data_IF_293660265676
#
_entry.id   IF_293660265676
#
_cell.length_a   1.000
_cell.length_b   1.000
_cell.length_c   1.000
_cell.angle_alpha   90.00
_cell.angle_beta   90.00
_cell.angle_gamma   90.00
#
_symmetry.space_group_name_H-M   'P 1'
#
loop_
_entity.id
_entity.type
_entity.pdbx_description
1 polymer ?
#
# COMPACT_ATOMS: atom_id res chain seq x y z
N UNK A 1 41.46 8.55 -38.77
CA UNK A 1 39.82 8.59 -37.84
C UNK A 1 40.41 7.71 -36.47
N UNK A 2 39.77 8.88 -35.63
CA UNK A 2 39.81 8.50 -34.17
C UNK A 2 39.85 10.13 -33.76
N UNK A 3 38.23 9.63 -32.65
CA UNK A 3 38.26 10.64 -31.42
C UNK A 3 36.70 9.94 -30.75
N UNK A 4 37.10 10.28 -29.46
CA UNK A 4 36.52 8.99 -28.59
C UNK A 4 35.21 10.17 -28.19
N UNK A 5 34.00 9.44 -28.16
CA UNK A 5 32.71 10.22 -27.21
C UNK A 5 32.93 10.11 -26.00
N UNK A 6 33.70 10.73 -25.02
CA UNK A 6 33.04 11.46 -23.68
C UNK A 6 31.99 11.43 -23.42
N UNK A 7 30.60 10.75 -22.76
CA UNK A 7 29.70 11.05 -22.01
C UNK A 7 29.95 12.68 -20.96
N UNK A 8 29.23 13.35 -21.25
CA UNK A 8 29.03 13.66 -20.05
C UNK A 8 27.86 13.90 -19.31
N UNK A 9 27.69 13.75 -18.21
CA UNK A 9 26.49 13.79 -17.15
C UNK A 9 25.66 14.73 -17.09
N UNK A 10 24.20 14.74 -17.34
CA UNK A 10 23.02 15.86 -17.05
C UNK A 10 23.85 16.46 -15.90
N UNK A 11 24.37 17.69 -15.66
CA UNK A 11 23.79 18.26 -14.72
C UNK A 11 22.58 18.67 -13.56
N UNK A 12 22.75 19.04 -12.66
CA UNK A 12 21.38 18.74 -11.88
C UNK A 12 20.89 20.12 -12.32
N UNK A 13 19.27 20.07 -12.03
CA UNK A 13 18.39 21.34 -11.74
C UNK A 13 18.53 22.20 -12.36
N UNK A 14 17.67 21.85 -13.42
CA UNK A 14 17.30 23.26 -14.68
C UNK A 14 16.49 24.00 -13.58
N UNK A 15 17.05 25.44 -12.71
CA UNK A 15 16.34 26.17 -12.08
C UNK A 15 16.05 27.26 -14.10
N UNK A 16 14.25 26.75 -13.38
CA UNK A 16 13.94 27.72 -14.13
C UNK A 16 14.15 28.98 -14.16
N UNK A 17 14.22 29.85 -15.49
CA UNK A 17 14.87 31.17 -15.88
C UNK A 17 13.01 31.44 -15.93
N UNK A 18 12.10 31.94 -15.06
CA UNK A 18 10.96 33.14 -15.72
C UNK A 18 10.66 34.06 -14.12
N UNK A 19 11.14 35.42 -14.96
CA UNK A 19 10.45 36.15 -13.61
C UNK A 19 12.19 36.93 -13.26
N UNK A 20 12.07 37.98 -13.84
CA UNK A 20 13.31 39.28 -13.25
C UNK A 20 12.23 39.46 -11.59
N UNK A 21 13.18 38.95 -10.67
CA UNK A 21 12.91 39.70 -9.37
C UNK A 21 14.23 40.16 -9.30
N UNK A 22 14.73 41.25 -8.74
CA UNK A 22 15.79 41.85 -8.42
C UNK A 22 16.10 40.89 -7.11
N UNK A 23 16.92 40.59 -6.59
CA UNK A 23 17.22 39.76 -5.25
C UNK A 23 17.85 40.76 -4.58
N UNK A 24 17.31 40.99 -3.27
CA UNK A 24 17.46 42.32 -2.54
C UNK A 24 19.11 42.87 -1.99
N UNK A 25 19.40 44.15 -2.63
CA UNK A 25 20.57 44.91 -2.50
C UNK A 25 20.86 44.24 -0.77
N UNK A 26 22.01 44.04 -0.96
CA UNK A 26 22.99 43.87 0.69
C UNK A 26 23.03 45.13 1.35
N UNK A 27 21.53 45.87 1.88
CA UNK A 27 21.94 46.94 3.10
C UNK A 27 22.28 46.42 4.11
N UNK A 28 23.28 47.58 4.37
CA UNK A 28 23.74 47.14 5.86
C UNK A 28 23.53 47.01 7.39
N UNK A 29 21.90 47.07 6.98
CA UNK A 29 21.09 46.96 8.46
C UNK A 29 20.27 45.94 8.49
N UNK A 30 20.49 44.61 7.76
CA UNK A 30 20.30 43.49 7.51
C UNK A 30 20.71 42.76 8.96
N UNK A 31 20.39 43.08 9.80
CA UNK A 31 20.77 42.72 11.22
C UNK A 31 20.35 41.54 11.68
N UNK A 32 21.02 40.72 12.22
CA UNK A 32 20.61 39.21 12.87
C UNK A 32 18.93 39.02 13.49
N UNK A 33 18.83 40.49 13.75
CA UNK A 33 17.42 40.21 14.40
C UNK A 33 16.40 40.76 13.22
N UNK A 34 16.54 41.05 12.53
CA UNK A 34 15.75 41.22 10.96
C UNK A 34 15.16 40.13 10.31
N UNK A 35 16.62 39.17 10.17
CA UNK A 35 16.76 37.72 10.03
C UNK A 35 15.79 36.83 10.56
N UNK A 36 15.92 37.04 12.29
CA UNK A 36 15.66 36.35 12.89
C UNK A 36 14.29 36.64 13.12
N UNK A 37 13.33 38.11 12.97
CA UNK A 37 11.85 38.68 12.32
C UNK A 37 11.30 37.43 11.70
N UNK A 38 12.08 37.67 10.65
CA UNK A 38 11.24 37.39 9.38
C UNK A 38 11.46 35.52 9.36
N UNK A 39 11.92 35.18 10.15
CA UNK A 39 11.78 33.47 10.10
C UNK A 39 10.94 32.98 11.17
N UNK A 40 10.52 34.23 12.05
CA UNK A 40 9.27 34.09 12.84
C UNK A 40 8.01 34.07 12.47
N UNK A 41 8.44 35.40 11.90
CA UNK A 41 6.89 35.93 11.05
C UNK A 41 6.36 34.65 9.47
N UNK A 42 7.51 34.20 9.10
CA UNK A 42 7.21 33.44 7.97
C UNK A 42 6.47 32.64 8.51
N UNK A 43 4.97 32.23 7.05
CA UNK A 43 4.30 30.99 7.33
C UNK A 43 4.57 29.83 7.82
N UNK A 44 4.14 29.20 8.59
CA UNK A 44 4.64 27.58 8.87
C UNK A 44 5.35 26.72 7.31
N UNK A 45 6.52 26.25 7.25
CA UNK A 45 6.86 25.80 6.22
C UNK A 45 6.23 24.31 5.70
N UNK A 46 5.32 24.62 6.34
CA UNK A 46 4.28 22.96 6.11
C UNK A 46 3.56 23.27 5.29
N UNK A 47 3.27 23.08 3.75
CA UNK A 47 2.26 23.00 2.78
C UNK A 47 0.81 23.30 3.44
N UNK A 48 -0.42 23.92 3.37
CA UNK A 48 -1.43 23.51 3.83
C UNK A 48 -1.83 21.84 3.23
N UNK A 49 -2.16 21.40 4.33
CA UNK A 49 -2.57 20.07 4.52
C UNK A 49 -3.86 19.95 2.65
N UNK A 50 -3.41 19.13 2.24
CA UNK A 50 -4.30 18.94 1.13
C UNK A 50 -5.40 18.72 1.34
N UNK A 51 -6.45 19.27 0.77
CA UNK A 51 -8.10 19.19 0.37
C UNK A 51 -8.73 18.14 0.07
N UNK A 52 -8.47 16.51 0.98
CA UNK A 52 -8.82 15.65 0.58
C UNK A 52 -10.69 15.72 0.44
N UNK A 53 -10.72 15.33 -0.88
CA UNK A 53 -12.30 15.28 -1.02
C UNK A 53 -13.10 14.09 0.20
N UNK A 54 -13.84 14.47 0.88
CA UNK A 54 -15.10 13.68 1.73
C UNK A 54 -15.78 12.52 0.73
N UNK A 55 -15.40 12.06 -0.65
CA UNK A 55 -16.04 11.14 -1.64
C UNK A 55 -15.29 11.13 -2.75
N UNK A 56 -13.86 10.11 -2.74
CA UNK A 56 -13.64 9.70 -3.97
C UNK A 56 -14.69 8.57 -4.80
N UNK A 57 -15.05 9.56 -5.96
CA UNK A 57 -16.00 8.76 -6.89
C UNK A 57 -14.49 7.22 -7.59
N UNK A 58 -14.53 6.37 -7.34
CA UNK A 58 -13.69 5.35 -8.17
C UNK A 58 -14.10 5.63 -9.68
N UNK A 59 -12.77 5.59 -10.32
CA UNK A 59 -13.14 5.12 -11.57
C UNK A 59 -13.66 4.12 -12.42
N UNK A 60 -15.20 4.37 -13.08
CA UNK A 60 -15.82 3.61 -13.97
C UNK A 60 -15.24 2.29 -14.05
N UNK A 61 -15.36 1.26 -13.87
CA UNK A 61 -14.58 -0.30 -13.56
C UNK A 61 -14.95 -0.83 -15.44
N UNK A 62 -14.41 -1.06 -15.78
CA UNK A 62 -14.27 -1.91 -17.28
C UNK A 62 -15.69 -3.11 -17.75
N UNK A 63 -15.80 -2.25 -18.55
CA UNK A 63 -17.69 -3.03 -18.74
C UNK A 63 -17.29 -4.50 -18.91
N UNK A 64 -16.14 -5.00 -19.39
CA UNK A 64 -15.71 -6.42 -19.69
C UNK A 64 -15.40 -6.93 -18.09
N UNK A 65 -15.49 -6.72 -17.01
CA UNK A 65 -15.24 -7.23 -15.86
C UNK A 65 -16.83 -7.81 -15.07
N UNK A 66 -17.51 -9.06 -15.52
CA UNK A 66 -18.85 -9.70 -15.15
C UNK A 66 -18.44 -9.91 -13.48
N UNK A 67 -19.39 -8.81 -12.74
CA UNK A 67 -18.92 -9.77 -11.24
C UNK A 67 -19.33 -10.58 -11.08
N UNK A 68 -18.20 -12.14 -10.86
CA UNK A 68 -18.52 -13.47 -10.63
C UNK A 68 -19.20 -13.39 -8.96
N UNK A 69 -20.32 -14.46 -8.52
CA UNK A 69 -20.64 -14.39 -7.96
C UNK A 69 -20.18 -15.24 -7.06
N UNK A 70 -19.16 -15.68 -5.77
CA UNK A 70 -18.61 -16.10 -4.77
C UNK A 70 -19.50 -17.48 -4.71
N UNK A 71 -19.11 -18.95 -4.55
CA UNK A 71 -19.44 -19.81 -4.13
C UNK A 71 -19.75 -19.62 -2.68
N UNK A 72 -20.52 -20.59 -2.24
CA UNK A 72 -20.01 -20.53 -0.50
C UNK A 72 -18.80 -21.52 -0.13
N UNK A 73 -17.83 -20.85 0.87
CA UNK A 73 -16.36 -21.15 0.49
C UNK A 73 -15.63 -21.01 0.37
N UNK A 74 -15.92 -20.02 -1.17
CA UNK A 74 -14.39 -19.48 -1.95
C UNK A 74 -13.63 -18.51 -0.85
N UNK A 75 -12.37 -18.51 -0.95
CA UNK A 75 -11.40 -17.67 -0.44
C UNK A 75 -10.91 -16.75 -1.23
N UNK A 76 -11.32 -15.70 -1.40
CA UNK A 76 -11.27 -14.44 -2.03
C UNK A 76 -9.10 -14.14 -1.74
N UNK A 77 -8.52 -13.72 -2.94
CA UNK A 77 -7.00 -13.00 -2.66
C UNK A 77 -7.12 -12.19 -0.93
N UNK A 78 -6.34 -12.18 -0.31
CA UNK A 78 -5.25 -11.13 -0.05
C UNK A 78 -5.26 -10.25 -0.52
N UNK A 79 -4.66 -8.84 0.32
CA UNK A 79 -3.33 -7.58 -0.07
C UNK A 79 -2.83 -7.66 1.58
N UNK A 80 -1.64 -7.46 0.99
CA UNK A 80 -0.65 -7.03 1.62
C UNK A 80 -0.51 -5.58 1.63
N UNK A 81 -0.43 -4.71 3.38
CA UNK A 81 -0.34 -3.25 3.40
C UNK A 81 0.54 -2.91 4.44
N UNK A 82 0.85 -1.91 4.35
CA UNK A 82 1.65 -1.41 5.61
C UNK A 82 0.69 -0.43 6.62
N UNK A 83 1.31 -1.11 8.35
CA UNK A 83 0.75 -0.46 9.08
C UNK A 83 0.92 0.95 9.37
N UNK A 84 0.75 1.91 9.28
CA UNK A 84 1.15 3.30 9.23
C UNK A 84 0.92 3.45 10.76
N UNK A 85 -0.18 3.06 11.62
CA UNK A 85 -0.51 3.45 13.20
C UNK A 85 -1.46 2.36 13.34
N UNK A 86 -1.72 3.66 14.53
CA UNK A 86 -3.57 3.34 15.27
C UNK A 86 -4.17 4.62 15.83
N UNK A 87 -5.05 4.77 15.94
CA UNK A 87 -5.93 6.22 15.82
C UNK A 87 -7.29 6.08 16.37
N UNK A 88 -7.90 6.69 17.33
CA UNK A 88 -9.14 6.34 17.80
C UNK A 88 -10.04 7.19 16.88
N UNK A 89 -11.08 6.21 16.18
CA UNK A 89 -12.20 7.19 15.90
C UNK A 89 -13.55 7.27 16.92
N UNK A 90 -14.07 8.39 16.33
CA UNK A 90 -15.07 8.88 17.41
C UNK A 90 -16.58 8.45 16.60
N UNK A 91 -17.44 7.75 17.02
CA UNK A 91 -18.50 7.64 16.76
C UNK A 91 -19.69 8.52 17.83
N UNK A 92 -20.82 9.04 16.15
CA UNK A 92 -21.95 9.65 16.53
C UNK A 92 -22.50 9.74 18.10
N UNK A 93 -22.75 8.32 18.86
CA UNK A 93 -23.00 8.25 19.89
C UNK A 93 -21.94 8.64 21.07
N UNK A 94 -20.43 9.08 20.73
CA UNK A 94 -19.55 9.22 21.64
C UNK A 94 -18.58 8.00 22.78
N UNK A 95 -18.98 7.07 21.50
CA UNK A 95 -18.05 5.63 21.46
C UNK A 95 -16.56 5.95 21.14
N UNK A 96 -15.52 5.73 21.64
CA UNK A 96 -14.23 5.55 21.07
C UNK A 96 -13.63 4.14 20.68
N UNK A 97 -13.59 4.09 19.17
CA UNK A 97 -13.06 3.08 18.52
C UNK A 97 -11.89 2.78 18.00
N UNK A 98 -11.11 1.71 18.64
CA UNK A 98 -9.27 1.56 18.45
C UNK A 98 -9.12 1.22 16.49
N UNK A 99 -8.70 1.83 15.72
CA UNK A 99 -8.52 1.81 14.60
C UNK A 99 -7.18 1.31 14.28
N UNK A 100 -7.12 0.69 13.46
CA UNK A 100 -5.23 0.80 12.82
C UNK A 100 -5.73 1.15 11.28
N UNK A 101 -4.93 2.10 10.81
CA UNK A 101 -4.35 2.52 9.93
C UNK A 101 -3.42 1.68 8.95
N UNK A 102 -3.83 1.37 7.88
CA UNK A 102 -2.36 0.38 6.76
C UNK A 102 -3.05 1.07 5.67
N UNK A 103 -1.51 1.17 5.12
CA UNK A 103 -1.48 1.74 3.87
C UNK A 103 -1.17 0.55 2.36
N UNK A 104 -1.92 0.42 1.84
CA UNK A 104 -1.37 -0.60 0.80
C UNK A 104 -1.08 0.27 -0.42
N UNK A 105 0.01 -0.14 -0.71
CA UNK A 105 1.51 0.80 -1.92
C UNK A 105 2.52 -0.47 -2.62
N UNK A 106 2.03 -0.31 -4.03
CA UNK A 106 2.55 -0.80 -5.08
C UNK A 106 2.36 -2.19 -5.09
N UNK A 107 0.89 -2.94 -4.67
CA UNK A 107 0.39 -4.06 -4.84
C UNK A 107 0.35 -4.72 -5.78
N UNK A 108 1.09 -5.45 -6.23
CA UNK A 108 0.24 -6.55 -7.52
C UNK A 108 0.94 -8.33 -7.38
N UNK A 109 0.22 -8.70 -8.43
CA UNK A 109 0.01 -9.93 -8.83
C UNK A 109 1.45 -10.44 -9.17
N UNK A 110 2.15 -11.77 -8.32
CA UNK A 110 3.43 -11.86 -9.00
C UNK A 110 3.55 -12.75 -9.61
N UNK A 111 2.88 -14.00 -9.21
CA UNK A 111 3.10 -15.60 -9.79
C UNK A 111 1.45 -16.28 -9.15
N UNK A 112 0.96 -16.82 -10.16
CA UNK A 112 0.16 -17.47 -9.41
C UNK A 112 0.66 -19.04 -9.29
N UNK A 113 0.46 -20.30 -8.70
CA UNK A 113 0.60 -21.43 -8.48
C UNK A 113 -0.39 -22.13 -8.25
N UNK A 114 -0.58 -22.99 -9.39
CA UNK A 114 -1.41 -24.03 -9.75
C UNK A 114 -1.31 -25.63 -8.73
N UNK A 115 -2.14 -26.27 -8.93
CA UNK A 115 -2.06 -28.10 -8.14
C UNK A 115 -1.38 -28.51 -9.08
N UNK A 116 -1.38 -28.17 -10.41
CA UNK A 116 -0.48 -28.92 -11.01
C UNK A 116 1.17 -29.08 -10.87
N UNK A 117 1.82 -28.00 -10.59
CA UNK A 117 2.83 -27.23 -10.84
C UNK A 117 3.55 -27.17 -8.85
N UNK A 118 2.17 -27.67 -8.39
CA UNK A 118 2.86 -26.44 -6.47
C UNK A 118 1.71 -27.35 -5.84
N UNK A 119 1.44 -28.49 -6.19
CA UNK A 119 -0.15 -29.41 -5.22
C UNK A 119 -1.15 -28.23 -4.74
N UNK A 120 -0.94 -27.25 -4.96
CA UNK A 120 -2.33 -26.30 -4.07
C UNK A 120 -2.09 -24.78 -4.91
N UNK A 121 -3.57 -24.45 -4.84
CA UNK A 121 -3.57 -23.09 -5.65
C UNK A 121 -3.51 -21.69 -4.62
N UNK A 122 -2.60 -21.25 -5.05
CA UNK A 122 -2.02 -19.84 -4.42
C UNK A 122 -1.65 -18.99 -5.42
N UNK A 123 -1.77 -17.65 -4.77
CA UNK A 123 -1.42 -15.90 -5.49
C UNK A 123 -0.35 -15.47 -4.57
N UNK A 124 0.77 -15.21 -5.16
CA UNK A 124 1.81 -14.88 -5.00
C UNK A 124 1.63 -13.27 -5.01
N UNK A 125 1.96 -11.99 -4.35
CA UNK A 125 1.42 -10.78 -3.85
C UNK A 125 2.28 -10.43 -3.40
N UNK A 126 2.94 -9.06 -4.25
CA UNK A 126 4.00 -8.27 -3.98
C UNK A 126 3.78 -6.77 -3.53
N UNK A 127 4.54 -6.53 -2.33
CA UNK A 127 3.93 -5.30 -1.76
C UNK A 127 5.54 -4.14 -1.44
N UNK A 128 4.87 -2.98 -1.67
CA UNK A 128 6.23 -2.10 -1.16
C UNK A 128 7.14 -1.78 -2.71
N UNK A 129 8.25 -0.30 -2.49
CA UNK A 129 9.33 -0.80 -2.95
C UNK A 129 10.55 -0.94 -1.89
N UNK A 130 11.85 -1.62 -2.48
CA UNK A 130 12.98 -1.19 -2.13
C UNK A 130 14.06 -1.43 -3.05
N UNK A 131 14.78 -0.47 -2.66
CA UNK A 131 16.12 -0.73 -3.80
C UNK A 131 17.10 -2.02 -3.68
N UNK A 132 17.34 -2.06 -5.22
CA UNK A 132 18.18 -3.26 -5.42
C UNK A 132 19.26 -3.88 -4.45
N UNK A 133 19.92 -3.21 -4.04
CA UNK A 133 21.25 -3.31 -3.11
C UNK A 133 21.35 -3.86 -1.53
N UNK A 134 20.08 -3.94 -1.86
CA UNK A 134 18.84 -4.01 -0.37
C UNK A 134 18.08 -5.51 -0.33
N UNK A 135 17.95 -6.07 -1.83
CA UNK A 135 17.22 -7.38 -1.75
C UNK A 135 18.28 -8.06 -2.05
N UNK A 136 18.00 -9.33 -1.50
CA UNK A 136 18.38 -10.81 -1.97
C UNK A 136 18.50 -10.96 -3.63
N UNK A 137 18.97 -11.82 -4.07
CA UNK A 137 19.49 -11.87 -5.55
C UNK A 137 17.90 -12.67 -5.81
N UNK A 138 17.75 -13.87 -5.39
CA UNK A 138 16.76 -14.83 -5.02
C UNK A 138 15.46 -14.07 -5.72
N UNK A 139 14.80 -13.52 -4.70
CA UNK A 139 14.01 -12.09 -4.87
C UNK A 139 13.84 -11.27 -5.81
N UNK A 140 15.10 -10.41 -6.50
CA UNK A 140 15.42 -9.99 -7.50
C UNK A 140 14.79 -10.65 -8.81
N UNK A 141 15.40 -12.13 -8.77
CA UNK A 141 15.03 -13.02 -10.29
C UNK A 141 13.69 -13.33 -9.71
N UNK A 142 12.67 -13.70 -8.84
CA UNK A 142 11.76 -13.84 -8.63
C UNK A 142 10.65 -12.63 -9.45
N UNK A 143 11.11 -11.61 -9.21
CA UNK A 143 10.35 -10.01 -9.61
C UNK A 143 10.68 -9.79 -11.13
N UNK A 144 11.56 -10.35 -11.52
CA UNK A 144 12.30 -9.60 -12.83
C UNK A 144 11.43 -11.11 -13.69
N UNK A 145 11.13 -12.08 -13.35
CA UNK A 145 10.36 -12.83 -13.88
C UNK A 145 9.11 -12.54 -14.09
N UNK A 146 8.39 -12.59 -13.18
CA UNK A 146 6.90 -11.79 -12.87
C UNK A 146 7.09 -10.36 -13.72
N UNK A 147 8.28 -9.45 -14.16
CA UNK A 147 8.21 -8.32 -15.04
C UNK A 147 7.50 -7.50 -14.19
N UNK A 148 7.94 -7.39 -12.70
CA UNK A 148 7.22 -6.34 -11.88
C UNK A 148 8.72 -5.33 -11.23
N UNK A 149 8.22 -4.10 -10.58
CA UNK A 149 9.48 -3.77 -9.80
C UNK A 149 9.52 -4.55 -8.42
N UNK A 150 10.89 -4.11 -7.89
CA UNK A 150 11.56 -5.42 -6.83
C UNK A 150 10.49 -4.57 -5.52
N UNK A 151 9.66 -5.62 -4.71
CA UNK A 151 9.16 -5.58 -3.84
C UNK A 151 9.89 -5.62 -2.55
N UNK A 152 9.15 -4.79 -1.76
CA UNK A 152 9.85 -4.90 -0.16
C UNK A 152 9.10 -6.45 0.19
N UNK A 153 7.73 -6.45 0.34
CA UNK A 153 7.62 -7.69 0.36
C UNK A 153 6.56 -9.09 -0.18
N UNK A 154 6.62 -10.09 0.58
CA UNK A 154 6.36 -11.29 -0.64
C UNK A 154 5.61 -11.54 -0.05
N UNK A 155 4.42 -12.28 -0.06
CA UNK A 155 3.16 -13.38 0.18
C UNK A 155 2.50 -14.47 -0.13
N UNK A 156 2.20 -15.47 0.32
CA UNK A 156 1.50 -15.97 -0.69
C UNK A 156 0.60 -16.52 -0.18
N UNK A 157 -0.91 -15.54 -0.66
CA UNK A 157 -2.22 -16.02 -0.08
C UNK A 157 -3.18 -17.21 -0.95
N UNK A 158 -3.59 -18.32 -0.32
CA UNK A 158 -4.25 -19.67 -0.69
C UNK A 158 -5.83 -18.77 -1.35
N UNK A 159 -5.54 -19.21 -2.49
CA UNK A 159 -7.22 -19.00 -2.90
C UNK A 159 -8.09 -19.92 -3.83
N UNK A 160 -8.95 -19.92 -3.69
CA UNK A 160 -10.27 -21.07 -4.50
C UNK A 160 -9.64 -20.62 -6.00
N UNK A 161 -10.12 -21.79 -7.25
CA UNK A 161 -9.85 -21.91 -8.52
C UNK A 161 -10.87 -20.64 -8.89
N UNK A 162 -11.60 -20.58 -8.47
CA UNK A 162 -13.21 -19.42 -9.06
C UNK A 162 -12.52 -18.16 -8.54
N UNK A 163 -11.89 -17.99 -7.59
CA UNK A 163 -11.22 -16.31 -7.57
C UNK A 163 -9.51 -16.37 -7.60
N UNK A 164 -9.41 -16.91 -8.74
CA UNK A 164 -7.77 -16.84 -9.09
C UNK A 164 -7.61 -15.48 -10.06
N UNK A 165 -7.23 -14.60 -9.58
CA UNK A 165 -6.66 -13.39 -11.10
C UNK A 165 -6.16 -13.96 -12.23
N UNK A 166 -6.65 -14.45 -13.43
CA UNK A 166 -6.23 -14.58 -14.61
C UNK A 166 -4.98 -13.50 -15.16
N UNK A 167 -4.89 -12.38 -14.71
CA UNK A 167 -3.98 -11.56 -15.35
C UNK A 167 -2.27 -11.56 -14.53
N UNK A 168 -1.88 -11.54 -14.20
CA UNK A 168 -0.27 -11.35 -14.16
C UNK A 168 0.08 -9.88 -13.92
N UNK A 169 0.36 -9.36 -13.12
CA UNK A 169 0.79 -7.78 -12.60
C UNK A 169 -0.55 -7.12 -12.45
N UNK A 170 -2.06 -7.78 -12.42
CA UNK A 170 -3.05 -6.59 -12.02
C UNK A 170 -2.46 -6.14 -10.63
N UNK A 171 -2.94 -4.77 -10.36
CA UNK A 171 -2.63 -4.09 -9.47
C UNK A 171 -3.38 -3.63 -8.51
N UNK A 172 -3.09 -4.08 -6.91
CA UNK A 172 -3.96 -3.86 -6.08
C UNK A 172 -4.31 -2.41 -5.39
N UNK A 173 -5.84 -2.38 -5.33
CA UNK A 173 -6.24 -1.00 -4.90
C UNK A 173 -6.86 -0.81 -3.68
N UNK A 174 -7.08 0.10 -2.70
CA UNK A 174 -7.77 -0.22 -1.42
C UNK A 174 -9.39 -0.42 -1.60
N UNK A 175 -9.75 -0.01 -2.75
CA UNK A 175 -11.15 -0.41 -3.08
C UNK A 175 -11.79 -2.12 -3.24
N UNK A 176 -10.32 -2.60 -3.29
CA UNK A 176 -10.56 -4.21 -3.60
C UNK A 176 -11.37 -4.84 -1.73
N UNK A 177 -10.93 -3.75 -0.73
CA UNK A 177 -11.71 -3.88 0.63
C UNK A 177 -12.77 -3.17 0.63
N UNK A 178 -14.51 -3.31 0.49
CA UNK A 178 -15.72 -2.70 0.71
C UNK A 178 -15.55 -2.32 2.26
N UNK A 179 -16.03 -1.34 2.45
CA UNK A 179 -16.20 -0.41 3.75
C UNK A 179 -17.18 -1.64 5.07
N UNK A 180 -17.62 -1.50 5.70
CA UNK A 180 -17.78 -3.38 6.45
C UNK A 180 -17.76 -4.96 6.24
N UNK A 181 -16.45 -4.59 5.59
CA UNK A 181 -16.15 -6.38 5.04
C UNK A 181 -14.92 -6.44 6.54
N UNK A 182 -15.65 -7.60 7.06
CA UNK A 182 -14.65 -8.38 8.12
C UNK A 182 -13.36 -8.37 7.69
N UNK A 183 -12.19 -8.68 7.66
CA UNK A 183 -10.94 -8.82 7.07
C UNK A 183 -10.29 -9.73 7.99
N UNK A 184 -9.30 -10.75 8.01
CA UNK A 184 -8.45 -11.55 8.96
C UNK A 184 -6.90 -10.69 9.02
N UNK A 185 -6.54 -10.13 9.76
CA UNK A 185 -4.80 -9.89 10.07
C UNK A 185 -4.17 -10.99 10.01
N UNK A 186 -3.08 -10.85 9.72
CA UNK A 186 -1.66 -11.16 10.12
C UNK A 186 -0.59 -10.87 10.33
N UNK A 187 -0.29 -10.00 11.46
CA UNK A 187 0.70 -9.08 11.77
C UNK A 187 2.11 -9.52 11.73
N UNK A 188 2.77 -9.35 10.54
CA UNK A 188 4.72 -9.81 11.11
C UNK A 188 5.15 -8.30 11.36
N UNK A 189 6.19 -8.60 12.02
CA UNK A 189 6.75 -7.24 12.53
C UNK A 189 6.90 -6.43 12.15
N UNK A 190 7.13 -6.23 10.11
CA UNK A 190 7.72 -5.53 9.23
C UNK A 190 6.31 -5.56 8.55
N UNK A 191 5.09 -6.11 8.07
CA UNK A 191 3.85 -6.15 7.18
C UNK A 191 2.52 -6.76 7.93
N UNK A 192 2.04 -6.23 7.76
CA UNK A 192 0.28 -6.19 7.81
C UNK A 192 -0.24 -7.33 6.52
N UNK A 193 -0.53 -8.31 6.98
CA UNK A 193 -0.93 -9.02 5.63
C UNK A 193 -2.65 -9.16 6.15
N UNK A 194 -3.65 -8.57 4.83
CA UNK A 194 -4.70 -8.16 5.08
C UNK A 194 -5.89 -9.45 3.95
N UNK A 195 -6.34 -10.84 4.81
CA UNK A 195 -6.99 -11.80 4.31
C UNK A 195 -8.31 -11.37 3.87
N UNK A 196 -8.81 -11.17 2.73
CA UNK A 196 -10.22 -11.17 2.55
C UNK A 196 -11.48 -12.27 2.69
N UNK A 197 -11.96 -12.69 3.58
CA UNK A 197 -12.17 -14.05 3.75
C UNK A 197 -14.08 -13.44 3.12
N UNK A 198 -14.34 -14.34 2.27
CA UNK A 198 -15.66 -14.35 1.56
C UNK A 198 -16.23 -14.96 2.69
N UNK A 199 -16.31 -14.61 4.43
CA UNK A 199 -17.62 -15.23 4.79
C UNK A 199 -18.88 -14.49 5.08
N UNK A 200 -20.02 -15.31 5.36
CA UNK A 200 -21.43 -14.62 5.62
C UNK A 200 -21.45 -13.83 7.20
N UNK A 201 -22.18 -12.75 7.29
CA UNK A 201 -22.16 -11.84 8.31
C UNK A 201 -22.25 -13.00 9.67
N UNK A 202 -21.16 -13.32 10.60
CA UNK A 202 -21.56 -14.12 11.85
C UNK A 202 -22.24 -13.20 12.74
N UNK A 203 -23.73 -13.70 12.82
CA UNK A 203 -24.45 -13.11 14.05
C UNK A 203 -23.54 -13.16 15.59
N UNK A 204 -23.60 -12.16 15.63
CA UNK A 204 -22.82 -11.56 16.72
C UNK A 204 -23.40 -12.52 18.71
N UNK A 205 -22.36 -14.28 18.30
CA UNK A 205 -22.32 -14.62 19.90
C UNK A 205 -22.54 -13.69 20.71
N UNK A 206 -23.29 -13.50 21.94
CA UNK A 206 -22.89 -12.60 22.95
C UNK A 206 -22.54 -13.26 23.70
N UNK A 207 -21.79 -14.42 24.59
CA UNK A 207 -21.44 -15.00 25.05
C UNK A 207 -19.45 -15.17 25.35
N UNK A 208 -19.27 -14.88 26.92
CA UNK A 208 -17.92 -14.86 26.89
C UNK A 208 -16.69 -15.74 26.81
N UNK A 209 -15.99 -15.45 26.00
CA UNK A 209 -15.03 -16.59 25.22
C UNK A 209 -14.73 -17.76 26.09
N UNK A 210 -14.79 -17.59 27.10
CA UNK A 210 -14.43 -18.66 28.28
C UNK A 210 -15.57 -19.99 28.59
N UNK A 211 -16.84 -19.48 27.46
CA UNK A 211 -17.72 -20.85 27.12
C UNK A 211 -17.76 -21.64 25.91
N UNK A 212 -16.99 -20.79 24.84
CA UNK A 212 -17.13 -21.12 23.82
C UNK A 212 -15.89 -22.12 23.87
N UNK A 213 -16.08 -23.79 23.50
CA UNK A 213 -14.86 -24.40 23.43
C UNK A 213 -14.09 -24.71 22.01
N UNK A 214 -13.81 -23.48 21.56
CA UNK A 214 -13.55 -22.92 20.35
C UNK A 214 -11.85 -22.80 20.53
N UNK A 215 -11.06 -24.13 20.77
CA UNK A 215 -9.69 -24.14 20.26
C UNK A 215 -9.07 -23.36 19.19
N UNK A 216 -7.88 -22.14 19.69
CA UNK A 216 -7.47 -21.71 18.42
C UNK A 216 -6.67 -23.38 17.93
N UNK A 217 -6.07 -23.65 16.99
CA UNK A 217 -5.52 -24.40 16.28
C UNK A 217 -3.86 -24.25 16.39
N UNK A 218 -3.47 -24.23 17.10
CA UNK A 218 -1.68 -23.80 16.60
C UNK A 218 -1.58 -24.94 15.67
N UNK A 219 -0.58 -24.32 14.75
CA UNK A 219 -0.22 -25.49 13.61
C UNK A 219 1.15 -25.78 14.24
N UNK A 220 1.23 -26.95 14.20
CA UNK A 220 2.52 -27.64 14.14
C UNK A 220 2.85 -27.99 12.37
#
# INVERSE_FOLDING_TARGET
>A
MASVLARTRPAACRRGLLGSQAGPVRTFFNSKWVRRIERLTAPSRRPPPPVIPEKEVPPPVDPSVTPVNPVLGSKRPGICAFKIGCMGLWDEWGQKHAVTVCKVHNSHVMRQKTIARNGYEALQVGTGWRTLGLHERRRIGCCIRAGVEPKHHIEEFRVSSDCMLPDLKTSFTSDAVRPGLSVDGVEERVGKELLLDGGSPASKCTKPQAACGCRARSAG
#
